data_IF_269815748429
#
_entry.id   IF_269815748429
#
_cell.length_a   1.000
_cell.length_b   1.000
_cell.length_c   1.000
_cell.angle_alpha   90.00
_cell.angle_beta   90.00
_cell.angle_gamma   90.00
#
_symmetry.space_group_name_H-M   'P 1'
#
loop_
_entity.id
_entity.type
_entity.pdbx_description
1 polymer ?
#
# COMPACT_ATOMS: atom_id res chain seq x y z
N UNK A 1 9.19 8.82 2.98
CA UNK A 1 10.55 7.82 3.01
C UNK A 1 10.15 6.46 3.46
N UNK A 2 11.01 5.44 2.91
CA UNK A 2 11.36 4.22 3.07
C UNK A 2 12.78 3.66 3.35
N UNK A 3 12.31 2.37 4.30
CA UNK A 3 13.63 2.28 4.61
C UNK A 3 13.37 0.57 4.14
N UNK A 4 14.83 -0.14 3.88
CA UNK A 4 14.86 -1.64 3.67
C UNK A 4 15.31 -2.25 4.95
N UNK A 5 15.41 -3.64 4.83
CA UNK A 5 15.72 -4.43 5.97
C UNK A 5 17.42 -4.33 6.36
N UNK A 6 17.89 -3.84 5.52
CA UNK A 6 19.40 -3.14 5.84
C UNK A 6 19.92 -1.89 6.58
N UNK A 7 18.44 -1.34 7.15
CA UNK A 7 18.29 0.42 7.35
C UNK A 7 18.49 1.00 6.94
N UNK A 8 18.89 1.38 5.34
CA UNK A 8 19.33 1.97 4.36
C UNK A 8 17.84 2.79 4.22
N UNK A 9 18.04 3.94 4.32
CA UNK A 9 17.08 5.23 4.03
C UNK A 9 16.69 5.69 2.34
N UNK A 10 15.46 5.64 2.02
CA UNK A 10 15.66 5.87 0.32
C UNK A 10 14.44 6.63 0.83
N UNK A 11 14.51 7.67 0.08
CA UNK A 11 13.68 8.88 -0.27
C UNK A 11 12.93 8.27 -1.36
N UNK A 12 11.48 8.72 -1.33
CA UNK A 12 10.82 8.42 -2.98
C UNK A 12 9.94 9.60 -2.88
N UNK A 13 9.53 9.77 -4.15
CA UNK A 13 8.75 10.18 -4.17
C UNK A 13 7.50 9.69 -5.11
N UNK A 14 6.44 10.38 -5.29
CA UNK A 14 5.02 9.17 -6.05
C UNK A 14 3.96 10.11 -6.07
N UNK A 15 3.24 9.60 -7.18
CA UNK A 15 1.83 9.69 -7.31
C UNK A 15 0.81 8.58 -7.12
N UNK A 16 -0.42 8.81 -6.66
CA UNK A 16 -1.63 7.41 -6.75
C UNK A 16 -2.53 8.08 -7.31
N UNK A 17 -3.32 7.17 -7.96
CA UNK A 17 -4.91 7.54 -7.90
C UNK A 17 -5.72 6.92 -7.89
N UNK A 18 -7.00 6.81 -7.84
CA UNK A 18 -7.60 5.80 -7.53
C UNK A 18 -9.32 5.96 -8.69
N UNK A 19 -9.60 5.04 -8.97
CA UNK A 19 -10.27 5.28 -10.33
C UNK A 19 -11.50 4.15 -9.96
N UNK A 20 -12.93 4.78 -9.95
CA UNK A 20 -14.10 3.76 -9.39
C UNK A 20 -14.94 3.17 -10.72
N UNK A 21 -14.91 2.03 -11.14
CA UNK A 21 -15.01 1.41 -11.93
C UNK A 21 -16.56 0.20 -11.71
N UNK A 22 -17.52 0.01 -12.50
CA UNK A 22 -18.78 -0.72 -11.77
C UNK A 22 -18.24 -2.11 -11.27
N UNK A 23 -18.17 -2.83 -10.12
CA UNK A 23 -17.87 -3.81 -9.93
C UNK A 23 -16.62 -4.28 -9.16
N UNK A 24 -15.63 -2.78 -9.08
CA UNK A 24 -14.27 -2.77 -8.97
C UNK A 24 -13.28 -1.15 -8.76
N UNK A 25 -12.90 -1.09 -7.99
CA UNK A 25 -11.90 0.43 -7.78
C UNK A 25 -10.32 -0.05 -8.15
N UNK A 26 -10.00 0.70 -8.98
CA UNK A 26 -8.57 0.93 -8.95
C UNK A 26 -7.59 1.61 -8.44
N UNK A 27 -6.56 0.99 -7.84
CA UNK A 27 -5.77 1.93 -7.09
C UNK A 27 -4.22 1.99 -7.98
N UNK A 28 -3.48 3.23 -8.62
CA UNK A 28 -2.53 2.93 -8.86
C UNK A 28 -1.69 3.79 -7.92
N UNK A 29 -0.28 3.61 -8.11
CA UNK A 29 0.69 4.01 -7.65
C UNK A 29 2.11 4.46 -8.42
N UNK A 30 2.31 4.92 -8.23
CA UNK A 30 4.13 4.94 -8.95
C UNK A 30 4.75 6.06 -8.19
N UNK A 31 5.68 5.16 -7.80
CA UNK A 31 6.80 5.58 -6.83
C UNK A 31 8.18 6.06 -7.48
N UNK A 32 8.55 6.67 -7.34
CA UNK A 32 10.23 7.12 -7.86
C UNK A 32 11.71 7.12 -6.79
N UNK A 33 12.37 6.64 -6.47
CA UNK A 33 13.61 6.99 -6.26
C UNK A 33 14.22 8.74 -6.38
N UNK A 34 14.34 9.11 -5.46
CA UNK A 34 14.80 10.25 -5.20
C UNK A 34 16.77 10.24 -5.72
N UNK A 35 16.96 10.82 -6.62
CA UNK A 35 18.30 10.71 -6.76
C UNK A 35 18.63 9.57 -7.93
N UNK A 36 17.52 9.02 -8.25
CA UNK A 36 17.31 8.21 -9.51
C UNK A 36 15.99 8.29 -10.52
N UNK A 37 15.72 9.14 -11.31
CA UNK A 37 14.37 8.98 -11.56
C UNK A 37 14.59 8.06 -12.36
N UNK A 38 15.13 6.55 -13.19
CA UNK A 38 15.13 5.65 -13.55
C UNK A 38 14.61 4.65 -12.95
N UNK A 39 14.54 4.87 -11.71
CA UNK A 39 14.22 3.88 -11.07
C UNK A 39 12.66 4.09 -10.73
N UNK A 40 11.66 3.41 -11.29
CA UNK A 40 10.13 3.55 -10.98
C UNK A 40 9.58 2.48 -10.83
N UNK A 41 8.82 2.46 -9.07
CA UNK A 41 7.92 1.52 -9.34
C UNK A 41 6.93 1.44 -9.41
N UNK A 42 5.92 0.53 -9.87
CA UNK A 42 4.26 0.70 -10.86
C UNK A 42 3.61 -0.38 -9.46
N UNK A 43 2.81 -0.04 -8.53
CA UNK A 43 1.71 -0.80 -7.68
C UNK A 43 0.55 -0.74 -8.46
N UNK A 44 -0.33 -1.57 -8.49
CA UNK A 44 -1.60 -1.32 -8.70
C UNK A 44 -2.40 -2.10 -8.06
N UNK A 45 -3.50 -2.07 -7.49
CA UNK A 45 -4.43 -2.66 -7.06
C UNK A 45 -5.97 -2.88 -7.57
N UNK A 46 -6.45 -3.84 -7.52
CA UNK A 46 -8.06 -3.78 -7.58
C UNK A 46 -8.92 -4.10 -6.46
N UNK A 47 -9.37 -3.22 -6.02
CA UNK A 47 -10.63 -3.15 -4.98
C UNK A 47 -11.50 -3.75 -5.13
N UNK A 48 -12.45 -4.33 -4.22
CA UNK A 48 -13.54 -4.69 -4.47
C UNK A 48 -14.58 -3.58 -3.52
N UNK A 49 -15.55 -2.88 -4.32
CA UNK A 49 -16.14 -1.56 -3.27
C UNK A 49 -16.47 -2.14 -2.20
N UNK A 50 -17.11 -1.16 -0.97
CA UNK A 50 -17.14 -1.56 0.16
C UNK A 50 -18.75 -1.68 0.14
N UNK A 51 -19.17 -2.77 0.71
CA UNK A 51 -20.77 -2.81 0.67
C UNK A 51 -21.37 -1.52 1.49
N UNK A 52 -22.65 -1.25 1.25
CA UNK A 52 -23.47 -0.07 2.48
C UNK A 52 -22.99 -0.47 3.78
N UNK A 53 -22.69 0.40 4.50
CA UNK A 53 -22.12 -0.25 5.89
C UNK A 53 -21.07 -1.11 6.25
N UNK A 54 -20.61 -1.55 5.38
CA UNK A 54 -19.81 -2.78 5.30
C UNK A 54 -18.14 -1.98 6.05
N UNK A 55 -17.58 -2.75 6.70
CA UNK A 55 -16.35 -2.11 7.02
C UNK A 55 -15.15 -2.80 6.94
N UNK A 56 -15.16 -3.84 5.42
CA UNK A 56 -13.85 -4.14 5.17
C UNK A 56 -14.18 -5.10 3.63
N UNK A 57 -13.21 -4.55 2.92
CA UNK A 57 -13.20 -5.40 1.55
C UNK A 57 -12.07 -6.12 1.17
N UNK A 58 -11.94 -6.57 -0.13
CA UNK A 58 -10.53 -7.18 0.02
C UNK A 58 -10.29 -6.57 -1.40
N UNK A 59 -8.51 -6.98 -1.68
CA UNK A 59 -8.08 -6.94 -2.16
C UNK A 59 -7.25 -7.29 -3.27
N UNK A 60 -6.70 -7.36 -4.51
CA UNK A 60 -5.56 -8.14 -5.14
C UNK A 60 -4.25 -7.22 -5.74
N UNK A 61 -3.38 -7.37 -5.99
CA UNK A 61 -2.58 -6.90 -6.40
C UNK A 61 -1.12 -7.55 -7.40
N UNK A 62 -0.36 -7.24 -8.42
CA UNK A 62 0.58 -7.62 -8.23
C UNK A 62 1.90 -6.86 -8.39
N UNK A 63 2.60 -7.07 -7.40
CA UNK A 63 3.95 -6.18 -6.94
C UNK A 63 4.99 -6.63 -7.69
N UNK A 64 5.81 -6.00 -8.70
CA UNK A 64 6.73 -6.49 -8.88
C UNK A 64 7.78 -6.90 -8.39
N UNK A 65 7.91 -6.40 -7.13
CA UNK A 65 9.05 -7.54 -6.38
C UNK A 65 8.90 -8.34 -6.03
N UNK A 66 7.73 -8.95 -5.34
CA UNK A 66 7.05 -10.15 -4.66
C UNK A 66 5.62 -10.56 -5.43
N UNK A 67 5.48 -10.64 -6.38
CA UNK A 67 4.48 -10.90 -7.32
C UNK A 67 3.10 -10.82 -7.08
N UNK A 68 2.40 -11.66 -7.02
CA UNK A 68 0.81 -11.74 -6.78
C UNK A 68 0.46 -11.87 -4.74
N UNK A 69 0.08 -10.42 -5.03
CA UNK A 69 -0.65 -10.21 -2.95
C UNK A 69 -2.24 -10.56 -3.19
N UNK A 70 -2.54 -10.90 -2.07
CA UNK A 70 -4.28 -10.40 -1.79
C UNK A 70 -4.39 -10.09 0.02
N UNK A 71 -5.04 -8.83 -0.36
CA UNK A 71 -5.31 -8.35 1.45
C UNK A 71 -6.43 -8.17 1.34
N UNK A 72 -6.90 -7.33 2.40
CA UNK A 72 -8.11 -7.06 3.54
C UNK A 72 -7.77 -5.06 3.78
N UNK A 73 -8.75 -4.48 3.44
CA UNK A 73 -8.91 -2.97 4.23
C UNK A 73 -10.17 -3.45 5.10
N UNK A 74 -9.99 -3.20 6.82
CA UNK A 74 -10.80 -2.58 7.35
C UNK A 74 -10.55 -1.58 7.76
N UNK A 75 -12.00 -0.23 7.87
CA UNK A 75 -12.61 0.47 8.36
C UNK A 75 -11.98 0.63 9.79
N UNK A 76 -11.41 1.13 10.67
CA UNK A 76 -11.35 1.70 11.91
C UNK A 76 -11.12 2.99 12.68
N UNK A 77 -12.32 3.74 12.89
CA UNK A 77 -12.04 5.05 13.34
C UNK A 77 -12.04 5.94 11.86
N UNK A 78 -11.03 6.52 12.52
CA UNK A 78 -10.16 7.24 11.57
C UNK A 78 -9.13 6.80 10.42
N UNK A 79 -8.68 5.65 10.89
CA UNK A 79 -7.50 5.00 9.73
C UNK A 79 -8.64 3.21 8.67
N UNK A 80 -7.69 3.17 8.24
CA UNK A 80 -8.03 2.13 6.73
C UNK A 80 -6.35 1.37 7.45
N UNK A 81 -6.81 0.07 7.74
CA UNK A 81 -5.76 -0.90 8.39
C UNK A 81 -5.65 -1.89 6.99
N UNK A 82 -4.56 -2.68 6.19
CA UNK A 82 -4.67 -3.16 5.47
C UNK A 82 -3.72 -4.39 5.85
N UNK A 83 -4.24 -5.81 5.36
CA UNK A 83 -3.30 -6.60 5.93
C UNK A 83 -3.12 -7.47 4.38
N UNK A 84 -1.91 -8.17 4.29
CA UNK A 84 -1.84 -8.96 2.81
C UNK A 84 -1.11 -10.20 3.15
N UNK A 85 -1.23 -11.08 2.40
CA UNK A 85 0.37 -11.67 1.59
C UNK A 85 -0.11 -12.23 0.39
N UNK A 86 1.26 -12.98 0.13
CA UNK A 86 1.15 -14.01 -1.07
C UNK A 86 0.55 -15.12 -0.67
N UNK A 87 -0.41 -15.61 -2.17
CA UNK A 87 -0.56 -16.92 -1.77
C UNK A 87 -0.12 -18.30 -1.17
N UNK A 88 1.16 -18.12 -1.28
CA UNK A 88 1.84 -19.24 -0.35
C UNK A 88 2.08 -18.55 1.58
N UNK A 89 1.52 -17.66 1.38
CA UNK A 89 1.92 -17.31 2.67
C UNK A 89 3.85 -16.35 2.93
N UNK A 90 4.84 -16.95 2.22
CA UNK A 90 5.66 -16.61 1.91
C UNK A 90 6.07 -15.00 1.94
N UNK A 91 5.67 -14.27 1.92
CA UNK A 91 5.41 -12.83 1.96
C UNK A 91 3.89 -12.42 2.58
N UNK A 92 4.14 -11.41 3.90
CA UNK A 92 2.99 -11.29 4.27
C UNK A 92 3.16 -9.33 5.06
N UNK A 93 2.50 -8.66 5.07
CA UNK A 93 2.33 -7.16 5.44
C UNK A 93 1.43 -6.83 6.02
N UNK A 94 1.57 -5.62 6.27
CA UNK A 94 0.72 -4.85 7.11
C UNK A 94 1.18 -3.18 6.70
N UNK A 95 -0.18 -2.69 6.73
CA UNK A 95 0.03 -1.04 5.94
C UNK A 95 -1.29 -0.43 7.05
N UNK A 96 -1.14 0.59 7.71
CA UNK A 96 -2.08 1.65 8.42
C UNK A 96 -2.05 2.91 7.71
N UNK A 97 -2.91 3.21 7.39
CA UNK A 97 -3.25 4.73 6.61
C UNK A 97 -4.18 5.77 7.50
N UNK A 98 -3.90 6.66 8.33
CA UNK A 98 -4.58 7.28 9.35
C UNK A 98 -4.25 8.47 8.87
N UNK A 99 -5.56 9.06 8.86
CA UNK A 99 -6.29 10.73 8.19
C UNK A 99 -5.54 11.33 9.60
N UNK A 100 -5.01 12.85 9.05
CA UNK A 100 -4.70 13.36 9.84
C UNK A 100 -5.48 14.29 9.80
N UNK A 101 -5.99 14.87 8.46
CA UNK A 101 -6.44 16.03 8.00
C UNK A 101 -7.42 15.77 6.54
N UNK A 102 -8.48 16.52 6.49
CA UNK A 102 -9.48 16.08 5.13
C UNK A 102 -8.70 15.66 4.16
N UNK A 103 -7.61 16.26 4.17
CA UNK A 103 -6.65 16.18 2.81
C UNK A 103 -5.55 15.31 2.80
N UNK A 104 -5.28 14.67 4.22
CA UNK A 104 -3.32 14.25 4.49
C UNK A 104 -4.10 12.87 5.19
N UNK A 105 -3.03 12.31 5.06
CA UNK A 105 -3.24 10.58 5.65
C UNK A 105 -1.52 10.25 5.89
N UNK A 106 -1.12 10.25 7.15
CA UNK A 106 0.01 9.54 7.38
C UNK A 106 -0.07 7.73 7.04
N UNK A 107 1.08 7.18 6.84
CA UNK A 107 0.88 6.00 6.08
C UNK A 107 2.22 5.14 6.83
N UNK A 108 1.65 4.54 7.55
CA UNK A 108 3.11 3.45 7.94
C UNK A 108 2.81 2.05 7.32
N UNK A 109 3.71 0.94 7.05
CA UNK A 109 3.86 -0.11 6.80
C UNK A 109 4.91 -0.98 6.61
N UNK A 110 4.83 -2.16 6.40
CA UNK A 110 6.07 -2.71 6.61
C UNK A 110 5.82 -4.29 5.41
N UNK A 111 6.70 -4.79 5.12
CA UNK A 111 6.87 -6.15 4.25
C UNK A 111 7.62 -6.92 4.86
N UNK A 112 7.31 -8.18 5.08
CA UNK A 112 7.63 -9.26 5.76
C UNK A 112 8.06 -10.47 4.55
N UNK A 113 9.05 -11.37 4.63
CA UNK A 113 9.49 -12.79 3.83
C UNK A 113 9.96 -13.86 5.34
N UNK A 114 8.81 -14.23 5.61
CA UNK A 114 8.56 -15.19 6.91
C UNK A 114 8.25 -14.36 7.70
N UNK A 115 9.52 -14.52 8.78
CA UNK A 115 9.99 -13.95 10.12
C UNK A 115 10.89 -12.31 9.66
N UNK A 116 11.17 -12.40 8.49
CA UNK A 116 12.44 -11.60 8.09
C UNK A 116 11.21 -9.90 7.52
N UNK A 117 11.92 -8.95 8.72
CA UNK A 117 11.85 -7.65 8.13
C UNK A 117 12.38 -7.23 6.83
N UNK A 118 11.59 -6.89 5.28
CA UNK A 118 12.47 -7.02 4.14
C UNK A 118 12.12 -5.46 3.73
N UNK A 119 11.09 -4.90 4.45
CA UNK A 119 11.01 -3.21 3.79
C UNK A 119 10.08 -2.33 5.42
N UNK A 120 10.17 -1.69 5.06
CA UNK A 120 9.26 -0.75 6.16
C UNK A 120 9.12 0.47 5.25
N UNK A 121 7.96 1.22 5.73
CA UNK A 121 7.79 2.85 5.00
C UNK A 121 7.14 3.95 5.97
N UNK A 122 7.28 5.17 6.06
CA UNK A 122 6.79 6.01 6.90
C UNK A 122 6.51 7.06 5.08
N UNK A 123 5.10 7.06 5.20
CA UNK A 123 4.32 8.09 4.12
C UNK A 123 3.38 9.02 4.61
N UNK A 124 3.46 10.45 3.82
CA UNK A 124 2.25 11.25 3.67
C UNK A 124 1.67 11.17 2.33
N UNK A 125 0.14 10.78 2.29
CA UNK A 125 -0.51 11.22 1.28
C UNK A 125 -1.44 12.47 1.40
N UNK A 126 -1.00 13.40 0.43
CA UNK A 126 -1.89 14.77 0.14
C UNK A 126 -2.66 14.40 -0.87
N UNK A 127 -4.04 14.67 -1.21
CA UNK A 127 -4.66 14.74 -1.94
C UNK A 127 -4.54 16.22 -2.78
N UNK A 128 -4.46 15.76 -4.12
CA UNK A 128 -4.19 16.88 -4.74
C UNK A 128 -5.35 18.01 -5.13
#
# INVERSE_FOLDING_TARGET
MYSDAGGARIVVSGENSVRHEPGRWLFEAVLRLRGDPTRVQHNRYEIEPFSPGGRSTHWTSNNPAVGALRGRFVLAGDAILSFYASPTGRYRGFECLQQREQARYAVRGTLLEEDKVLSTWALELTRA
#
